data_IF_821324399926
#
_entry.id   IF_821324399926
#
_cell.length_a   1.000
_cell.length_b   1.000
_cell.length_c   1.000
_cell.angle_alpha   90.00
_cell.angle_beta   90.00
_cell.angle_gamma   90.00
#
_symmetry.space_group_name_H-M   'P 1'
#
loop_
_entity.id
_entity.type
_entity.pdbx_description
1 polymer ?
#
# COMPACT_ATOMS: atom_id res chain seq x y z
N UNK A 1 -17.76 -16.05 29.31
CA UNK A 1 -16.42 -15.16 29.30
C UNK A 1 -15.89 -15.83 27.59
N UNK A 2 -16.56 -14.68 26.89
CA UNK A 2 -16.40 -14.97 25.11
C UNK A 2 -14.80 -15.53 25.31
N UNK A 3 -14.45 -16.25 24.20
CA UNK A 3 -13.32 -16.95 23.73
C UNK A 3 -12.69 -15.43 23.17
N UNK A 4 -11.39 -14.66 23.30
CA UNK A 4 -10.88 -13.90 23.03
C UNK A 4 -9.91 -14.42 21.60
N UNK A 5 -9.60 -15.59 22.12
CA UNK A 5 -9.28 -16.39 21.17
C UNK A 5 -9.85 -16.84 19.70
N UNK A 6 -10.56 -16.52 19.37
CA UNK A 6 -12.06 -16.53 18.24
C UNK A 6 -11.97 -14.82 17.89
N UNK A 7 -11.92 -13.87 18.76
CA UNK A 7 -11.95 -12.47 18.32
C UNK A 7 -10.51 -12.29 17.65
N UNK A 8 -9.51 -12.79 17.79
CA UNK A 8 -8.10 -12.50 17.34
C UNK A 8 -8.15 -13.83 16.31
N UNK A 9 -8.82 -14.64 15.94
CA UNK A 9 -8.76 -15.85 15.16
C UNK A 9 -7.62 -14.67 13.27
N UNK A 10 -6.86 -15.69 13.12
CA UNK A 10 -5.80 -14.96 11.67
C UNK A 10 -6.26 -14.62 10.53
N UNK A 11 -7.95 -15.04 10.13
CA UNK A 11 -7.88 -15.10 9.27
C UNK A 11 -9.13 -13.82 9.14
N UNK A 12 -9.51 -12.92 10.31
CA UNK A 12 -9.61 -11.74 10.66
C UNK A 12 -8.58 -10.46 10.47
N UNK A 13 -7.50 -11.17 10.47
CA UNK A 13 -6.39 -10.34 10.71
C UNK A 13 -5.44 -9.62 9.57
N UNK A 14 -5.57 -11.58 8.72
CA UNK A 14 -5.10 -11.05 6.81
C UNK A 14 -6.21 -9.70 6.57
N UNK A 15 -7.10 -9.62 6.60
CA UNK A 15 -8.17 -8.87 6.36
C UNK A 15 -7.63 -6.98 6.58
N UNK A 16 -6.65 -7.01 7.66
CA UNK A 16 -5.68 -5.15 7.58
C UNK A 16 -4.59 -5.49 6.83
N UNK A 17 -3.74 -6.48 7.14
CA UNK A 17 -2.63 -6.47 5.91
C UNK A 17 -2.34 -6.95 4.27
N UNK A 18 -4.18 -6.97 4.33
CA UNK A 18 -4.45 -7.12 2.62
C UNK A 18 -5.65 -5.61 2.47
N UNK A 19 -5.74 -4.76 3.76
CA UNK A 19 -6.32 -3.80 3.68
C UNK A 19 -6.09 -2.46 2.51
N UNK A 20 -6.63 -1.64 2.16
CA UNK A 20 -6.09 -0.41 1.75
C UNK A 20 -5.20 0.63 2.47
N UNK A 21 -4.97 0.07 3.34
CA UNK A 21 -4.26 1.36 4.72
C UNK A 21 -3.12 0.28 4.40
N UNK A 22 -3.05 -0.40 4.77
CA UNK A 22 -2.01 -1.92 4.60
C UNK A 22 -0.77 -1.74 3.12
N UNK A 23 -1.58 -1.56 2.25
CA UNK A 23 -1.25 -1.49 0.55
C UNK A 23 -0.34 0.11 0.85
N UNK A 24 -1.43 1.07 1.15
CA UNK A 24 -0.33 2.32 1.26
C UNK A 24 0.71 2.59 1.57
N UNK A 25 0.57 1.50 3.24
CA UNK A 25 2.02 1.64 3.67
C UNK A 25 2.91 0.68 3.23
N UNK A 26 2.79 0.14 2.51
CA UNK A 26 3.44 -0.48 1.55
C UNK A 26 4.12 0.00 0.27
N UNK A 27 3.07 0.92 0.18
CA UNK A 27 3.20 1.46 -1.28
C UNK A 27 4.63 2.59 -0.75
N UNK A 28 3.78 3.04 0.03
CA UNK A 28 5.14 4.24 0.77
C UNK A 28 6.71 3.59 1.13
N UNK A 29 6.38 2.26 1.63
CA UNK A 29 7.86 1.87 1.54
C UNK A 29 8.70 1.71 -0.07
N UNK A 30 8.39 1.56 -1.00
CA UNK A 30 9.30 1.50 -2.27
C UNK A 30 9.12 2.83 -2.28
N UNK A 31 8.17 3.90 -2.22
CA UNK A 31 8.51 5.03 -2.33
C UNK A 31 9.90 5.76 -1.76
N UNK A 32 10.44 5.36 -0.51
CA UNK A 32 11.77 5.47 0.17
C UNK A 32 12.50 5.24 -0.44
N UNK A 33 12.41 4.54 -1.64
CA UNK A 33 13.78 3.87 -2.27
C UNK A 33 13.61 5.21 -3.93
N UNK A 34 13.11 6.04 -3.98
CA UNK A 34 12.73 6.92 -4.93
C UNK A 34 11.53 7.32 -5.67
N UNK A 35 11.52 8.48 -6.56
CA UNK A 35 10.53 8.41 -7.34
C UNK A 35 9.53 7.43 -7.99
N UNK A 36 8.40 7.25 -8.14
CA UNK A 36 7.87 5.97 -9.24
C UNK A 36 6.65 6.41 -10.16
N UNK A 37 6.67 6.30 -11.03
CA UNK A 37 5.02 6.28 -11.13
C UNK A 37 3.74 4.98 -10.62
N UNK A 38 2.41 5.42 -11.48
CA UNK A 38 1.88 4.72 -10.96
C UNK A 38 1.54 3.43 -11.44
N UNK A 39 1.91 3.30 -12.16
CA UNK A 39 2.39 2.24 -13.26
C UNK A 39 3.47 1.16 -12.50
N UNK A 40 4.78 1.69 -12.27
CA UNK A 40 5.59 1.28 -11.65
C UNK A 40 5.71 1.13 -10.43
N UNK A 41 4.71 1.51 -9.65
CA UNK A 41 4.22 0.70 -8.41
C UNK A 41 3.05 -0.01 -8.63
N UNK A 42 2.27 -0.32 -8.87
CA UNK A 42 1.31 -1.12 -9.53
C UNK A 42 2.30 -2.33 -10.08
N UNK A 43 3.18 -2.47 -11.24
CA UNK A 43 4.11 -3.40 -11.23
C UNK A 43 4.80 -4.16 -10.46
N UNK A 44 5.58 -3.51 -9.55
CA UNK A 44 5.98 -4.10 -7.89
C UNK A 44 4.76 -4.72 -7.62
N UNK A 45 3.73 -4.23 -6.83
CA UNK A 45 3.45 -4.57 -6.02
C UNK A 45 2.20 -6.64 -6.71
N UNK A 46 2.23 -6.28 -8.20
CA UNK A 46 1.63 -7.40 -8.64
C UNK A 46 2.60 -8.53 -8.94
N UNK A 47 3.76 -8.15 -8.93
CA UNK A 47 4.62 -9.59 -8.34
C UNK A 47 4.65 -10.55 -7.90
N UNK A 48 5.28 -11.63 -8.53
CA UNK A 48 4.83 -13.25 -7.54
C UNK A 48 5.70 -12.64 -6.05
N UNK A 49 6.87 -12.01 -6.28
CA UNK A 49 7.93 -11.88 -5.34
C UNK A 49 7.65 -10.95 -4.48
N UNK A 50 6.47 -9.75 -4.74
CA UNK A 50 6.03 -8.54 -3.88
C UNK A 50 6.47 -8.70 -2.64
N UNK A 51 5.73 -9.69 -2.09
CA UNK A 51 5.86 -10.21 -0.10
C UNK A 51 4.21 -9.48 0.25
N UNK A 52 3.47 -9.15 -0.97
CA UNK A 52 2.44 -8.29 -0.56
C UNK A 52 1.01 -9.56 -0.40
N UNK A 53 0.17 -9.58 -0.07
CA UNK A 53 -0.22 -11.68 -0.01
C UNK A 53 -1.27 -11.57 -0.54
N UNK A 54 -1.92 -10.25 -1.66
CA UNK A 54 -2.73 -10.71 -2.81
C UNK A 54 -2.84 -9.54 -3.72
N UNK A 55 -2.27 -9.71 -5.15
CA UNK A 55 -2.37 -8.71 -6.40
C UNK A 55 -3.35 -8.49 -6.26
N UNK A 56 -3.48 -6.81 -6.11
CA UNK A 56 -4.37 -5.61 -5.84
C UNK A 56 -4.61 -5.21 -7.49
N UNK A 57 -5.93 -4.93 -7.73
CA UNK A 57 -6.35 -4.08 -8.81
C UNK A 57 -5.46 -2.62 -8.63
N UNK A 58 -5.71 -2.57 -9.78
CA UNK A 58 -5.13 -0.89 -10.08
C UNK A 58 -5.41 0.42 -9.42
N UNK A 59 -6.87 0.59 -9.23
CA UNK A 59 -7.44 1.09 -8.64
C UNK A 59 -7.71 1.05 -7.07
N UNK A 60 -7.36 -0.06 -6.85
CA UNK A 60 -6.71 0.20 -5.45
C UNK A 60 -5.20 0.61 -5.30
N UNK A 61 -4.30 0.90 -6.07
CA UNK A 61 -2.99 1.12 -5.96
C UNK A 61 -3.10 2.87 -6.39
N UNK A 62 -4.15 2.95 -6.79
CA UNK A 62 -4.52 4.59 -7.59
C UNK A 62 -5.30 5.30 -5.87
N UNK A 63 -6.42 4.53 -5.41
CA UNK A 63 -6.81 5.02 -4.04
C UNK A 63 -5.88 5.02 -3.11
N UNK A 64 -5.11 3.98 -2.80
CA UNK A 64 -3.65 3.70 -1.64
C UNK A 64 -2.70 4.66 -1.63
N UNK A 65 -2.21 5.25 -3.21
CA UNK A 65 -1.85 6.65 -2.83
C UNK A 65 -2.61 7.83 -2.95
N UNK A 66 -3.56 8.29 -3.36
CA UNK A 66 -4.39 9.09 -3.39
C UNK A 66 -4.66 9.44 -1.32
N UNK A 67 -4.67 7.69 -0.71
CA UNK A 67 -4.53 8.14 0.59
C UNK A 67 -3.74 9.04 1.08
N UNK A 68 -2.59 8.07 0.86
CA UNK A 68 -0.93 9.11 1.00
C UNK A 68 -0.94 10.45 0.87
N UNK A 69 -1.40 10.65 -0.05
CA UNK A 69 -1.61 11.96 -0.77
C UNK A 69 -2.37 13.30 0.03
N UNK A 70 -3.44 12.54 0.38
CA UNK A 70 -4.39 13.20 1.15
C UNK A 70 -4.18 13.62 2.59
N UNK A 71 -2.94 12.50 3.21
CA UNK A 71 -2.48 12.45 4.09
C UNK A 71 -1.03 13.81 4.52
N UNK A 72 -0.36 14.05 3.26
CA UNK A 72 0.60 14.35 3.09
C UNK A 72 1.92 13.51 3.23
N UNK A 73 1.91 12.06 3.07
CA UNK A 73 2.79 11.61 3.52
C UNK A 73 3.34 11.23 1.74
N UNK A 74 2.60 11.44 0.65
CA UNK A 74 3.69 11.70 -0.57
C UNK A 74 3.22 12.81 -1.58
N UNK A 75 4.00 12.79 -2.52
CA UNK A 75 3.42 14.31 -3.57
C UNK A 75 3.81 13.77 -5.06
N UNK A 76 3.75 14.50 -5.55
CA UNK A 76 3.30 14.10 -7.05
C UNK A 76 4.57 15.13 -7.49
N UNK A 77 5.51 14.44 -8.07
CA UNK A 77 6.66 15.50 -9.38
C UNK A 77 6.63 15.48 -10.27
N UNK A 78 7.67 16.12 -11.43
CA UNK A 78 7.81 16.17 -12.63
C UNK A 78 7.84 14.67 -12.96
N UNK A 79 6.95 14.86 -14.14
CA UNK A 79 6.86 13.19 -15.11
C UNK A 79 5.96 12.28 -14.68
N UNK A 80 5.00 12.75 -14.09
CA UNK A 80 3.64 12.28 -13.28
C UNK A 80 4.27 10.92 -11.74
N UNK A 81 5.51 11.29 -11.38
CA UNK A 81 6.46 10.21 -10.53
C UNK A 81 5.36 10.71 -9.59
N UNK A 82 5.67 9.93 -8.31
CA UNK A 82 4.91 9.89 -7.35
C UNK A 82 6.47 9.67 -5.82
N UNK A 83 6.78 10.72 -5.24
CA UNK A 83 7.91 10.64 -4.08
C UNK A 83 7.39 10.75 -2.77
N UNK A 84 7.63 10.28 -1.58
CA UNK A 84 7.66 10.02 -0.32
C UNK A 84 8.10 11.60 0.00
N UNK A 85 7.01 12.11 0.75
CA UNK A 85 7.60 13.12 1.44
C UNK A 85 8.42 12.65 3.40
N UNK A 86 9.45 12.52 3.27
CA UNK A 86 10.49 12.86 4.16
C UNK A 86 9.94 13.67 5.06
N UNK A 87 9.75 13.16 6.90
CA UNK A 87 9.72 14.17 7.58
C UNK A 87 11.19 15.11 7.73
#
# INVERSE_FOLDING_TARGET
>A
MHNLALAVAPHEHVGFADSLVGLAGWLRVQLAHGPRTLDELFAAVSRDDSGWPRRPRFEQVALAVTLLAAIGAVRRVQDDRIEAVSP
#
